data_IF_172699651490
#
_entry.id   IF_172699651490
#
_cell.length_a   1.000
_cell.length_b   1.000
_cell.length_c   1.000
_cell.angle_alpha   90.00
_cell.angle_beta   90.00
_cell.angle_gamma   90.00
#
_symmetry.space_group_name_H-M   'P 1'
#
loop_
_entity.id
_entity.type
_entity.pdbx_description
1 polymer ?
#
# COMPACT_ATOMS: atom_id res chain seq x y z
N UNK A 1 15.17 0.24 -5.20
CA UNK A 1 14.09 -0.09 -4.86
C UNK A 1 12.81 1.08 -4.77
N UNK A 2 11.67 0.62 -5.70
CA UNK A 2 10.68 1.39 -5.74
C UNK A 2 9.86 1.28 -4.17
N UNK A 3 8.75 2.79 -4.42
CA UNK A 3 7.84 2.96 -3.32
C UNK A 3 6.74 2.76 -4.14
N UNK A 4 5.27 2.10 -3.40
CA UNK A 4 4.21 1.96 -4.19
C UNK A 4 3.21 2.72 -3.02
N UNK A 5 2.17 3.60 -3.29
CA UNK A 5 1.63 4.38 -2.40
C UNK A 5 -0.27 3.10 -2.93
N UNK A 6 -0.83 3.03 -1.83
CA UNK A 6 -2.35 2.17 -2.28
C UNK A 6 -3.02 3.70 -1.00
N UNK A 7 -4.10 4.14 -1.60
CA UNK A 7 -4.66 5.58 -1.27
C UNK A 7 -5.88 6.16 -2.27
N UNK A 8 -5.81 7.40 -1.92
CA UNK A 8 -7.21 8.15 -2.25
C UNK A 8 -6.33 8.66 -3.72
N UNK A 9 -7.46 9.17 -4.59
CA UNK A 9 -6.98 9.77 -5.84
C UNK A 9 -6.20 11.04 -5.11
N UNK A 10 -6.44 11.85 -4.71
CA UNK A 10 -5.63 13.07 -3.99
C UNK A 10 -4.00 12.48 -3.75
N UNK A 11 -4.43 11.52 -2.83
CA UNK A 11 -2.65 11.04 -1.90
C UNK A 11 -2.01 10.31 -3.60
N UNK A 12 -2.25 9.67 -3.95
CA UNK A 12 -1.98 8.93 -4.85
C UNK A 12 -0.92 9.97 -6.12
N UNK A 13 -2.14 11.21 -6.13
CA UNK A 13 -1.62 12.27 -7.01
C UNK A 13 -0.37 12.91 -6.62
N UNK A 14 -0.49 13.34 -5.34
CA UNK A 14 0.36 14.12 -5.00
C UNK A 14 1.40 13.03 -4.38
N UNK A 15 1.77 12.50 -4.51
CA UNK A 15 2.85 11.40 -4.77
C UNK A 15 3.46 11.08 -6.00
N UNK A 16 2.34 11.38 -6.74
CA UNK A 16 3.21 10.88 -8.04
C UNK A 16 4.18 11.95 -8.50
N UNK A 17 3.51 13.64 -8.17
CA UNK A 17 4.22 14.54 -8.47
C UNK A 17 6.04 14.18 -7.90
N UNK A 18 6.09 13.48 -6.66
CA UNK A 18 7.56 13.20 -6.23
C UNK A 18 8.20 11.96 -7.10
N UNK A 19 7.35 11.30 -8.06
CA UNK A 19 7.77 10.31 -8.61
C UNK A 19 7.18 8.84 -8.20
N UNK A 20 6.66 8.46 -6.90
CA UNK A 20 5.81 7.58 -6.45
C UNK A 20 4.68 6.88 -7.02
N UNK A 21 4.84 5.70 -7.85
CA UNK A 21 3.72 5.28 -8.77
C UNK A 21 2.91 4.62 -7.76
N UNK A 22 1.46 4.65 -7.53
CA UNK A 22 -0.09 4.17 -7.03
C UNK A 22 -1.07 3.83 -7.16
N UNK A 23 -1.77 2.85 -6.44
CA UNK A 23 -2.97 2.34 -7.00
C UNK A 23 -4.14 3.22 -6.13
N UNK A 24 -5.05 3.89 -7.09
CA UNK A 24 -6.40 4.62 -6.81
C UNK A 24 -6.99 3.31 -6.18
N UNK A 25 -7.63 3.91 -4.64
CA UNK A 25 -8.57 2.56 -4.49
C UNK A 25 -9.53 3.82 -3.72
N UNK A 26 -10.99 3.25 -4.01
CA UNK A 26 -11.57 3.60 -3.20
C UNK A 26 -12.64 3.25 -2.68
N UNK A 27 -12.08 1.66 -1.78
CA UNK A 27 -12.99 0.66 -0.77
C UNK A 27 -11.58 0.25 -0.29
N UNK A 28 -12.07 -0.43 1.22
CA UNK A 28 -11.30 -1.50 1.71
C UNK A 28 -11.31 -2.85 1.17
N UNK A 29 -12.06 -2.89 -0.03
CA UNK A 29 -11.92 -4.26 -0.47
C UNK A 29 -11.00 -3.78 -2.09
N UNK A 30 -10.97 -2.75 -2.28
CA UNK A 30 -10.21 -2.39 -3.43
C UNK A 30 -9.22 -2.32 -3.05
N UNK A 31 -9.01 -1.85 -1.87
CA UNK A 31 -7.40 -1.77 -1.17
C UNK A 31 -6.99 -2.94 -1.11
N UNK A 32 -7.35 -3.78 -0.18
CA UNK A 32 -7.39 -5.47 -0.22
C UNK A 32 -6.44 -6.13 -1.24
N UNK A 33 -7.40 -5.81 -2.37
CA UNK A 33 -6.85 -6.04 -3.86
C UNK A 33 -5.42 -6.08 -4.75
N UNK A 34 -5.13 -4.30 -4.69
CA UNK A 34 -4.66 -3.94 -4.64
C UNK A 34 -3.09 -3.92 -3.87
N UNK A 35 -3.21 -4.51 -2.99
CA UNK A 35 -2.23 -4.50 -2.11
C UNK A 35 -1.49 -5.97 -2.05
N UNK A 36 -2.61 -6.99 -2.24
CA UNK A 36 -2.10 -8.20 -2.55
C UNK A 36 -1.25 -8.36 -4.17
N UNK A 37 -1.69 -7.85 -4.99
CA UNK A 37 -1.11 -7.56 -6.63
C UNK A 37 0.54 -6.61 -6.37
N UNK A 38 0.39 -5.68 -5.46
CA UNK A 38 1.59 -4.97 -5.31
C UNK A 38 2.53 -6.23 -4.14
N UNK A 39 2.19 -6.65 -3.30
CA UNK A 39 2.85 -7.62 -2.44
C UNK A 39 3.89 -8.87 -3.34
N UNK A 40 3.41 -8.89 -4.47
CA UNK A 40 3.71 -9.71 -5.52
C UNK A 40 4.99 -9.18 -6.29
N UNK A 41 5.12 -8.08 -6.10
CA UNK A 41 5.90 -7.62 -7.16
C UNK A 41 7.48 -7.18 -6.39
N UNK A 42 8.33 -8.10 -6.69
CA UNK A 42 9.66 -7.70 -6.47
C UNK A 42 10.48 -6.71 -6.27
N UNK A 43 10.10 -5.77 -7.17
CA UNK A 43 10.75 -4.45 -7.76
C UNK A 43 10.31 -3.26 -6.45
N UNK A 44 9.13 -3.71 -5.77
CA UNK A 44 8.98 -2.69 -4.64
C UNK A 44 9.24 -3.17 -3.45
N UNK A 45 9.92 -2.19 -2.66
CA UNK A 45 10.81 -2.20 -1.70
C UNK A 45 10.07 -1.44 -0.37
N UNK A 46 9.14 -0.68 -0.69
CA UNK A 46 7.83 -0.40 0.86
C UNK A 46 7.22 0.22 -0.20
N UNK A 47 5.59 -0.21 0.91
CA UNK A 47 4.45 0.35 0.27
C UNK A 47 3.66 0.90 0.81
N UNK A 48 3.13 2.01 0.69
CA UNK A 48 2.21 3.17 1.74
C UNK A 48 1.09 2.69 1.60
N UNK A 49 0.17 2.03 2.78
CA UNK A 49 -1.24 2.05 2.66
C UNK A 49 -1.78 3.38 3.26
N UNK A 50 -3.25 4.16 2.69
CA UNK A 50 -3.39 4.75 3.53
C UNK A 50 -3.97 4.25 4.72
N UNK A 51 -4.13 5.48 5.62
CA UNK A 51 -4.74 5.58 7.03
C UNK A 51 -6.36 5.16 7.30
N UNK A 52 -6.71 5.71 5.55
CA UNK A 52 -8.12 5.35 5.68
C UNK A 52 -8.50 3.70 5.49
N UNK A 53 -7.53 3.10 5.28
CA UNK A 53 -7.74 1.24 4.63
C UNK A 53 -6.82 0.65 5.73
N UNK A 54 -5.99 1.60 6.31
CA UNK A 54 -5.06 0.65 7.19
C UNK A 54 -5.29 -0.08 8.37
N UNK A 55 -6.18 0.20 8.90
CA UNK A 55 -7.39 -0.60 10.29
C UNK A 55 -8.10 -1.24 9.65
N UNK A 56 -8.41 -1.40 8.10
CA UNK A 56 -9.55 -2.56 7.84
C UNK A 56 -9.17 -3.58 8.33
N UNK A 57 -10.03 -4.48 8.88
CA UNK A 57 -9.69 -5.99 9.26
C UNK A 57 -9.09 -7.14 8.26
N UNK A 58 -9.47 -6.70 6.84
CA UNK A 58 -8.74 -7.82 5.85
C UNK A 58 -7.91 -6.89 5.60
N UNK A 59 -7.57 -5.78 5.30
CA UNK A 59 -6.22 -4.90 4.35
C UNK A 59 -4.93 -5.17 5.72
N UNK A 60 -5.55 -4.79 7.15
CA UNK A 60 -4.68 -5.04 8.20
C UNK A 60 -3.62 -6.65 8.69
N UNK A 61 -4.52 -7.85 8.39
CA UNK A 61 -4.37 -9.56 7.97
C UNK A 61 -3.14 -9.32 7.52
N UNK A 62 -3.09 -8.50 6.08
CA UNK A 62 -2.46 -8.82 5.12
C UNK A 62 -1.29 -7.88 5.65
N UNK A 63 -1.20 -7.08 5.89
CA UNK A 63 0.22 -5.85 6.18
C UNK A 63 0.78 -6.79 7.56
N UNK A 64 -0.03 -7.49 8.30
CA UNK A 64 0.72 -8.17 9.38
C UNK A 64 1.18 -9.03 8.78
N UNK A 65 0.30 -9.80 7.87
CA UNK A 65 1.37 -11.23 7.33
C UNK A 65 2.93 -10.90 6.56
N UNK A 66 2.28 -10.04 6.01
CA UNK A 66 3.79 -9.31 5.18
C UNK A 66 5.12 -9.13 5.99
N UNK A 67 4.40 -8.34 7.08
CA UNK A 67 5.88 -7.82 8.32
C UNK A 67 6.35 -8.48 8.90
N UNK A 68 5.50 -9.85 9.48
CA UNK A 68 5.67 -10.86 10.22
C UNK A 68 7.31 -11.68 9.70
N UNK A 69 6.90 -11.66 7.70
CA UNK A 69 7.61 -12.45 7.36
C UNK A 69 8.87 -12.22 7.14
N UNK A 70 9.48 -10.68 7.55
CA UNK A 70 10.70 -9.75 7.25
C UNK A 70 11.65 -9.98 6.25
N UNK A 71 10.29 -9.75 4.83
CA UNK A 71 10.87 -10.13 3.55
C UNK A 71 10.50 -8.71 3.24
N UNK A 72 10.82 -7.87 1.80
CA UNK A 72 10.46 -6.89 1.57
C UNK A 72 9.14 -7.31 0.10
N UNK A 73 8.00 -6.62 0.16
CA UNK A 73 8.12 -5.25 0.29
C UNK A 73 7.75 -4.88 2.17
N UNK A 74 8.11 -3.98 2.38
CA UNK A 74 8.06 -3.54 3.75
C UNK A 74 6.23 -2.71 3.70
N UNK A 75 5.40 -3.36 4.60
CA UNK A 75 4.25 -2.12 4.42
C UNK A 75 4.09 -1.27 5.46
N UNK A 76 3.96 0.21 5.05
CA UNK A 76 3.89 1.32 6.21
C UNK A 76 2.51 2.03 5.95
N UNK A 77 2.31 2.85 7.19
CA UNK A 77 0.94 3.22 7.34
C UNK A 77 1.51 4.96 6.42
N UNK A 78 0.33 5.59 5.40
CA UNK A 78 0.66 6.81 5.26
C UNK A 78 -0.22 7.75 5.75
N UNK A 79 -0.16 8.35 6.58
CA UNK A 79 -0.93 9.03 7.33
C UNK A 79 -0.98 10.55 5.98
N UNK A 80 -2.54 10.79 6.67
CA UNK A 80 -2.86 12.24 5.16
C UNK A 80 -2.70 13.21 6.39
#
# INVERSE_FOLDING_TARGET
>A
MRYHVIGSEEQVRALEVAGVQGSVVDSASSACSALAAVLCDKSVGTVLVSSLYYDDPAVFDLIEKQNRKGVLPVVMRLSS
#
